data_IF_237166740630
#
_entry.id   IF_237166740630
#
_cell.length_a   1.000
_cell.length_b   1.000
_cell.length_c   1.000
_cell.angle_alpha   90.00
_cell.angle_beta   90.00
_cell.angle_gamma   90.00
#
_symmetry.space_group_name_H-M   'P 1'
#
loop_
_entity.id
_entity.type
_entity.pdbx_description
1 polymer ?
#
# COMPACT_ATOMS: atom_id res chain seq x y z
N UNK A 1 29.31 33.61 -21.94
CA UNK A 1 28.24 32.85 -21.03
C UNK A 1 27.16 32.16 -21.76
N UNK A 2 27.97 30.50 -22.04
CA UNK A 2 27.12 29.61 -22.30
C UNK A 2 26.85 28.23 -21.50
N UNK A 3 28.50 27.99 -20.74
CA UNK A 3 28.80 27.06 -20.26
C UNK A 3 28.36 26.88 -18.52
N UNK A 4 28.46 28.35 -18.05
CA UNK A 4 27.78 28.40 -16.51
C UNK A 4 26.16 27.91 -16.72
N UNK A 5 24.86 28.04 -18.04
CA UNK A 5 23.91 27.87 -18.01
C UNK A 5 24.23 26.29 -18.07
N UNK A 6 24.77 25.68 -18.44
CA UNK A 6 24.51 24.67 -18.69
C UNK A 6 25.05 23.14 -17.19
N UNK A 7 25.90 24.33 -16.22
CA UNK A 7 26.15 23.17 -15.37
C UNK A 7 25.15 23.58 -14.24
N UNK A 8 24.18 24.79 -14.34
CA UNK A 8 23.09 25.21 -13.48
C UNK A 8 21.85 24.38 -13.71
N UNK A 9 21.68 24.06 -14.80
CA UNK A 9 20.71 22.91 -15.59
C UNK A 9 21.13 21.46 -15.05
N UNK A 10 22.45 21.11 -15.41
CA UNK A 10 22.91 19.57 -14.83
C UNK A 10 22.70 19.17 -13.01
N UNK A 11 23.29 20.48 -12.49
CA UNK A 11 23.29 20.40 -11.04
C UNK A 11 21.40 20.54 -10.94
N UNK A 12 20.66 21.20 -11.01
CA UNK A 12 19.35 21.33 -11.02
C UNK A 12 18.57 19.43 -11.16
N UNK A 13 19.15 19.01 -12.10
CA UNK A 13 18.63 17.52 -12.72
C UNK A 13 19.18 16.39 -11.23
N UNK A 14 20.62 16.74 -10.87
CA UNK A 14 20.87 15.79 -10.20
C UNK A 14 20.65 15.66 -8.84
N UNK A 15 19.69 17.72 -8.01
CA UNK A 15 19.18 17.50 -7.28
C UNK A 15 17.82 17.00 -7.27
N UNK A 16 17.04 17.30 -8.25
CA UNK A 16 15.90 16.36 -8.78
C UNK A 16 15.45 14.79 -9.00
N UNK A 17 16.69 14.33 -9.13
CA UNK A 17 16.87 12.69 -9.15
C UNK A 17 17.65 12.32 -7.89
N UNK A 18 18.25 13.22 -6.97
CA UNK A 18 18.43 12.74 -5.53
C UNK A 18 17.38 12.63 -4.54
N UNK A 19 16.07 13.42 -5.13
CA UNK A 19 15.58 13.97 -4.33
C UNK A 19 14.27 12.66 -4.33
N UNK A 20 14.18 12.39 -5.32
CA UNK A 20 13.22 10.78 -5.96
C UNK A 20 13.78 9.57 -5.22
N UNK A 21 15.02 9.32 -4.00
CA UNK A 21 15.12 8.34 -3.54
C UNK A 21 14.65 8.48 -2.53
N UNK A 22 13.29 9.41 -2.23
CA UNK A 22 12.37 9.04 -1.15
C UNK A 22 11.35 7.96 -1.73
N UNK A 23 11.69 7.25 -2.47
CA UNK A 23 10.93 5.88 -2.04
C UNK A 23 11.79 5.05 -0.97
N UNK A 24 11.21 4.78 -0.44
CA UNK A 24 11.39 3.73 0.80
C UNK A 24 12.43 3.41 0.43
N UNK A 25 13.51 2.91 1.77
CA UNK A 25 14.61 2.11 2.00
C UNK A 25 14.41 0.61 2.05
N UNK A 26 12.99 0.13 1.99
CA UNK A 26 12.94 -1.63 1.09
C UNK A 26 13.54 -1.60 -0.17
N UNK A 27 15.14 -1.79 -0.26
CA UNK A 27 15.48 -2.51 -1.25
C UNK A 27 15.37 -3.69 -1.18
N UNK A 28 14.28 -4.56 -0.96
CA UNK A 28 13.75 -5.80 -1.39
C UNK A 28 13.15 -5.72 -2.89
N UNK A 29 14.33 -6.29 -3.26
CA UNK A 29 14.06 -7.08 -4.64
C UNK A 29 12.57 -7.67 -5.15
N UNK A 30 11.61 -7.44 -5.75
CA UNK A 30 10.25 -7.93 -5.66
C UNK A 30 10.26 -9.49 -5.99
N UNK A 31 10.64 -9.79 -5.27
CA UNK A 31 10.62 -11.48 -4.71
C UNK A 31 8.79 -12.18 -5.40
N UNK A 32 8.96 -12.50 -6.05
CA UNK A 32 8.07 -13.67 -6.95
C UNK A 32 8.02 -14.76 -6.46
N UNK A 33 6.96 -15.78 -6.10
CA UNK A 33 6.81 -17.14 -6.95
C UNK A 33 6.44 -17.67 -8.13
N UNK A 34 6.49 -18.99 -8.49
CA UNK A 34 6.30 -19.20 -9.47
C UNK A 34 4.59 -19.20 -10.49
N UNK A 35 3.98 -18.51 -9.66
CA UNK A 35 2.71 -17.60 -9.57
C UNK A 35 2.41 -16.68 -10.21
N UNK A 36 3.90 -15.98 -9.88
CA UNK A 36 3.91 -14.38 -9.77
C UNK A 36 3.39 -13.50 -8.84
N UNK A 37 3.33 -14.00 -7.59
CA UNK A 37 2.67 -13.41 -6.17
C UNK A 37 3.96 -13.08 -5.93
N UNK A 38 3.75 -11.96 -5.65
CA UNK A 38 4.80 -11.39 -4.99
C UNK A 38 5.01 -11.52 -3.11
N UNK A 39 5.96 -12.19 -2.79
CA UNK A 39 6.01 -13.13 -1.16
C UNK A 39 6.81 -12.43 -0.35
N UNK A 40 7.50 -10.90 -0.58
CA UNK A 40 8.06 -10.74 0.04
C UNK A 40 7.73 -9.39 0.78
N UNK A 41 6.78 -8.77 0.22
CA UNK A 41 5.93 -7.23 0.27
C UNK A 41 5.10 -7.40 1.99
N UNK A 42 4.78 -6.76 2.58
CA UNK A 42 4.24 -6.57 3.60
C UNK A 42 2.57 -6.64 3.25
N UNK A 43 1.89 -7.39 3.89
CA UNK A 43 0.35 -7.28 3.40
C UNK A 43 -0.49 -6.86 3.94
N UNK A 44 -1.79 -6.18 3.95
CA UNK A 44 -2.80 -5.34 4.49
C UNK A 44 -3.47 -6.50 5.13
N UNK A 45 -3.75 -6.19 6.51
CA UNK A 45 -4.24 -7.10 7.11
C UNK A 45 -5.39 -6.93 8.02
N UNK A 46 -5.97 -5.45 7.86
CA UNK A 46 -6.62 -4.84 8.94
C UNK A 46 -6.94 -3.13 8.42
N UNK A 47 -7.85 -2.52 8.10
CA UNK A 47 -8.19 -1.50 8.36
C UNK A 47 -9.30 -1.03 9.21
N UNK A 48 -8.84 0.22 10.06
CA UNK A 48 -9.91 0.33 11.31
C UNK A 48 -10.14 2.03 11.03
N UNK A 49 -11.56 2.63 10.66
CA UNK A 49 -11.60 3.92 10.86
C UNK A 49 -12.95 4.13 12.01
N UNK A 50 -12.43 5.16 12.39
CA UNK A 50 -13.93 5.54 13.09
C UNK A 50 -14.03 6.82 12.90
N UNK A 51 -15.28 7.41 13.04
CA UNK A 51 -16.37 8.34 12.78
C UNK A 51 -16.49 9.04 14.20
N UNK A 52 -16.43 10.92 13.94
CA UNK A 52 -16.24 11.32 14.94
C UNK A 52 -17.40 11.49 15.95
N UNK A 53 -18.80 10.80 14.87
CA UNK A 53 -20.02 10.05 15.64
C UNK A 53 -19.86 8.76 16.80
N UNK A 54 -18.66 7.95 16.52
CA UNK A 54 -18.05 6.94 17.12
C UNK A 54 -18.66 5.52 15.91
N UNK A 55 -19.17 5.93 14.68
CA UNK A 55 -19.75 4.70 13.79
C UNK A 55 -17.70 4.48 13.60
N UNK A 56 -17.86 2.71 13.53
CA UNK A 56 -16.72 1.84 12.97
C UNK A 56 -16.81 1.05 12.08
N UNK A 57 -15.87 1.36 10.66
CA UNK A 57 -15.80 0.32 9.93
C UNK A 57 -14.28 -0.23 10.03
N UNK A 58 -14.75 -1.96 10.17
CA UNK A 58 -13.60 -2.75 9.69
C UNK A 58 -13.26 -3.28 8.67
N UNK A 59 -12.39 -3.51 7.95
CA UNK A 59 -11.95 -4.13 7.20
C UNK A 59 -10.91 -5.34 7.15
N UNK A 60 -10.92 -6.67 7.16
CA UNK A 60 -10.18 -7.65 7.20
C UNK A 60 -10.20 -8.12 5.57
N UNK A 61 -8.54 -8.38 5.83
CA UNK A 61 -8.23 -8.97 4.35
C UNK A 61 -7.44 -10.57 4.64
N UNK A 62 -8.13 -10.71 3.84
CA UNK A 62 -7.63 -12.79 4.17
C UNK A 62 -6.60 -13.01 2.94
N UNK A 63 -5.75 -14.21 3.04
CA UNK A 63 -4.51 -14.70 2.25
C UNK A 63 -5.15 -16.05 2.03
N UNK A 64 -4.37 -16.76 0.97
CA UNK A 64 -4.02 -17.92 0.95
C UNK A 64 -2.43 -18.50 1.31
N UNK A 65 -2.00 -19.76 1.16
CA UNK A 65 -0.70 -20.26 1.65
C UNK A 65 0.49 -19.52 0.72
N UNK A 66 -0.38 -19.22 -0.33
CA UNK A 66 0.68 -18.27 -1.47
C UNK A 66 0.34 -16.80 -1.63
N UNK A 67 -0.13 -16.18 -0.66
CA UNK A 67 -0.33 -15.13 -0.34
C UNK A 67 -1.27 -13.93 -1.50
N UNK A 68 -2.00 -14.73 -2.10
CA UNK A 68 -2.89 -14.37 -2.86
C UNK A 68 -4.23 -14.17 -1.95
N UNK A 69 -4.83 -12.49 -2.11
CA UNK A 69 -5.88 -12.54 -1.72
C UNK A 69 -7.44 -13.30 -1.88
N UNK A 70 -7.85 -14.06 -0.50
CA UNK A 70 -9.05 -14.58 -0.83
C UNK A 70 -10.62 -13.77 -0.05
N UNK A 71 -10.46 -13.47 0.82
CA UNK A 71 -11.60 -12.77 1.02
C UNK A 71 -11.22 -11.11 1.74
N UNK A 72 -12.22 -10.80 1.76
CA UNK A 72 -12.28 -9.16 2.16
C UNK A 72 -13.82 -9.18 3.47
N UNK A 73 -13.50 -9.24 4.72
CA UNK A 73 -14.63 -8.27 5.14
C UNK A 73 -15.04 -7.25 5.51
N UNK A 74 -15.98 -6.78 5.70
CA UNK A 74 -16.33 -5.19 6.03
C UNK A 74 -17.33 -5.83 7.36
N UNK A 75 -16.97 -4.82 8.22
CA UNK A 75 -18.14 -4.82 9.35
C UNK A 75 -17.93 -3.23 9.82
N UNK A 76 -19.40 -2.98 10.04
CA UNK A 76 -19.74 -1.58 9.99
C UNK A 76 -20.51 -1.72 11.33
N UNK A 77 -19.93 -0.99 12.43
CA UNK A 77 -21.06 -0.64 13.37
C UNK A 77 -21.20 0.96 13.62
N UNK A 78 -22.93 0.76 13.76
CA UNK A 78 -23.25 2.29 13.58
C UNK A 78 -24.40 1.79 15.00
N UNK A 79 -24.26 2.83 16.15
CA UNK A 79 -24.74 2.84 17.12
C UNK A 79 -24.72 1.25 18.04
N UNK A 80 -26.04 0.51 18.33
CA UNK A 80 -26.22 -0.40 18.69
C UNK A 80 -26.14 -1.84 17.25
N UNK A 81 -26.06 -1.31 16.16
CA UNK A 81 -26.28 -2.57 14.81
C UNK A 81 -24.49 -2.41 14.47
N UNK A 82 -24.32 -4.04 14.08
CA UNK A 82 -23.04 -4.22 13.18
C UNK A 82 -23.94 -4.96 12.25
N UNK A 83 -23.34 -4.22 11.21
CA UNK A 83 -23.60 -5.06 9.55
C UNK A 83 -22.43 -5.44 8.96
N UNK A 84 -22.29 -7.29 8.75
CA UNK A 84 -21.51 -7.71 8.10
C UNK A 84 -21.65 -8.25 6.48
N UNK A 85 -20.51 -7.45 5.88
CA UNK A 85 -20.53 -8.46 4.48
C UNK A 85 -19.01 -9.13 4.15
N UNK A 86 -19.08 -10.02 3.19
CA UNK A 86 -17.82 -10.81 3.07
C UNK A 86 -17.64 -11.08 1.55
N UNK A 87 -16.79 -10.44 1.00
CA UNK A 87 -16.60 -11.17 -0.50
C UNK A 87 -15.45 -11.92 -0.51
N UNK A 88 -15.88 -12.74 -1.36
CA UNK A 88 -14.98 -14.10 -1.62
C UNK A 88 -14.07 -14.10 -3.17
N UNK A 89 -13.10 -14.07 -3.22
CA UNK A 89 -12.32 -14.12 -4.05
C UNK A 89 -11.92 -15.49 -4.79
N UNK A 90 -12.43 -16.00 -5.85
CA UNK A 90 -11.79 -16.91 -6.54
C UNK A 90 -10.76 -17.04 -7.76
#
# INVERSE_FOLDING_TARGET
MRTFRLLGMALLAIVMCANFTACSSDDDEVIKDDDGVITNQKKLVEIKSTSDDGETTLWEYSYDTKGRLVSVTRTEKYDSNTDRDIIDFT
#
